data_IF_766452587549
#
_entry.id   IF_766452587549
#
_cell.length_a   1.000
_cell.length_b   1.000
_cell.length_c   1.000
_cell.angle_alpha   90.00
_cell.angle_beta   90.00
_cell.angle_gamma   90.00
#
_symmetry.space_group_name_H-M   'P 1'
#
loop_
_entity.id
_entity.type
_entity.pdbx_description
1 polymer ?
#
# COMPACT_ATOMS: atom_id res chain seq x y z
N UNK A 1 23.49 -20.56 -8.97
CA UNK A 1 23.89 -19.13 -8.61
C UNK A 1 23.69 -18.84 -7.28
N UNK A 2 24.32 -18.69 -6.42
CA UNK A 2 24.03 -18.60 -5.10
C UNK A 2 23.84 -16.72 -4.93
N UNK A 3 22.78 -16.57 -4.73
CA UNK A 3 21.95 -15.21 -4.94
C UNK A 3 21.69 -14.63 -3.70
N UNK A 4 22.93 -14.10 -3.42
CA UNK A 4 23.17 -12.78 -2.04
C UNK A 4 22.50 -11.98 -2.77
N UNK A 5 21.71 -11.53 -1.66
CA UNK A 5 21.18 -10.07 -1.24
C UNK A 5 21.56 -9.52 -0.52
N UNK A 6 22.45 -8.34 -1.06
CA UNK A 6 23.00 -7.56 -0.04
C UNK A 6 22.15 -5.87 0.28
N UNK A 7 21.61 -5.82 1.53
CA UNK A 7 21.27 -4.49 1.33
C UNK A 7 22.08 -3.10 1.45
N UNK A 8 21.08 -2.68 0.45
CA UNK A 8 21.93 -1.09 0.08
C UNK A 8 21.09 0.07 0.58
N UNK A 9 20.05 0.12 0.42
CA UNK A 9 18.91 1.36 0.86
C UNK A 9 17.34 1.00 1.48
N UNK A 10 16.57 1.82 1.98
CA UNK A 10 15.58 1.74 2.36
C UNK A 10 15.06 2.91 2.04
N UNK A 11 13.43 3.06 1.49
CA UNK A 11 12.32 4.24 2.20
C UNK A 11 11.10 4.12 2.94
N UNK A 12 10.79 3.98 4.18
CA UNK A 12 9.62 3.92 4.78
C UNK A 12 8.66 5.05 4.19
N UNK A 13 7.72 4.00 3.82
CA UNK A 13 6.56 4.14 2.50
C UNK A 13 5.80 5.65 3.33
N UNK A 14 5.63 5.99 4.54
CA UNK A 14 5.14 7.79 4.83
C UNK A 14 6.24 8.94 4.14
N UNK A 15 7.23 8.15 4.12
CA UNK A 15 8.06 9.41 3.27
C UNK A 15 8.63 8.90 1.65
N UNK A 16 7.74 7.90 1.26
CA UNK A 16 8.00 7.63 -0.26
C UNK A 16 7.23 8.70 -1.01
N UNK A 17 8.07 8.90 -2.15
CA UNK A 17 7.32 9.74 -3.13
C UNK A 17 8.04 8.93 -4.67
N UNK A 18 7.45 9.14 -6.05
CA UNK A 18 6.92 8.71 -6.82
C UNK A 18 7.00 9.65 -7.81
N UNK A 19 7.77 9.55 -8.54
CA UNK A 19 7.89 9.94 -10.35
C UNK A 19 7.66 8.94 -11.47
N UNK A 20 6.80 8.99 -11.91
CA UNK A 20 6.20 7.66 -12.95
C UNK A 20 6.58 7.78 -14.26
N UNK A 21 7.05 9.48 -14.80
CA UNK A 21 7.31 9.54 -16.23
C UNK A 21 8.62 9.86 -16.65
N UNK A 22 10.05 9.44 -16.74
CA UNK A 22 11.01 9.57 -17.12
C UNK A 22 11.19 9.99 -18.60
N UNK A 23 11.54 11.45 -19.24
CA UNK A 23 11.56 11.33 -20.25
C UNK A 23 12.89 11.01 -21.14
N UNK A 24 12.55 10.38 -22.16
CA UNK A 24 13.00 8.82 -23.27
C UNK A 24 13.54 7.64 -22.39
N UNK A 25 12.87 7.59 -21.29
CA UNK A 25 13.34 5.74 -20.55
C UNK A 25 11.34 5.76 -20.20
N UNK A 26 10.73 5.31 -21.35
CA UNK A 26 9.37 5.13 -21.11
C UNK A 26 8.99 3.74 -20.09
N UNK A 27 10.16 2.59 -19.85
CA UNK A 27 10.25 1.65 -18.85
C UNK A 27 10.74 2.09 -17.66
N UNK A 28 11.29 3.22 -17.50
CA UNK A 28 11.59 3.79 -15.79
C UNK A 28 11.00 4.61 -15.42
N UNK A 29 10.57 4.45 -13.71
CA UNK A 29 10.16 5.23 -12.94
C UNK A 29 11.61 5.14 -11.90
N UNK A 30 10.84 6.34 -11.34
CA UNK A 30 11.91 6.88 -9.85
C UNK A 30 10.72 6.77 -8.76
N UNK A 31 11.52 6.29 -7.28
CA UNK A 31 11.46 7.08 -6.46
C UNK A 31 12.38 7.24 -5.50
N UNK A 32 12.18 8.35 -4.23
CA UNK A 32 12.64 9.12 -3.10
C UNK A 32 12.33 9.20 -2.06
N UNK A 33 12.69 9.76 -1.18
CA UNK A 33 12.32 10.06 0.37
C UNK A 33 11.72 11.61 0.04
N UNK A 34 10.82 12.00 1.21
CA UNK A 34 9.89 13.03 1.03
C UNK A 34 10.92 13.98 1.35
N UNK A 35 11.89 14.20 2.08
CA UNK A 35 12.85 15.07 2.91
C UNK A 35 14.22 14.72 2.03
N UNK A 36 14.53 14.24 1.71
CA UNK A 36 15.73 14.13 0.79
C UNK A 36 15.93 13.60 -0.53
N UNK A 37 15.11 14.50 -1.71
CA UNK A 37 14.78 14.22 -3.29
C UNK A 37 16.25 13.70 -3.86
N UNK A 38 17.59 14.28 -3.16
CA UNK A 38 18.60 14.13 -4.03
C UNK A 38 19.22 12.24 -3.64
N UNK A 39 18.54 11.25 -2.67
CA UNK A 39 18.68 10.28 -2.65
C UNK A 39 17.69 9.46 -3.41
N UNK A 40 17.85 9.06 -4.99
CA UNK A 40 16.29 8.71 -5.46
C UNK A 40 17.28 7.82 -6.50
N UNK A 41 16.19 6.75 -6.56
CA UNK A 41 16.50 5.33 -7.27
C UNK A 41 15.41 5.46 -8.76
N UNK A 42 16.66 5.17 -9.63
CA UNK A 42 15.60 4.99 -11.16
C UNK A 42 15.68 3.53 -11.00
N UNK A 43 13.94 3.28 -11.70
CA UNK A 43 14.08 1.58 -11.94
C UNK A 43 13.43 1.52 -13.02
N UNK A 44 14.34 0.65 -14.04
CA UNK A 44 13.92 0.22 -15.46
C UNK A 44 13.20 -1.28 -15.14
N UNK A 45 12.03 -1.19 -15.40
CA UNK A 45 11.30 -2.76 -15.65
C UNK A 45 11.40 -3.44 -16.61
N UNK A 46 11.13 -4.92 -16.45
CA UNK A 46 11.45 -5.10 -17.76
C UNK A 46 10.68 -5.31 -18.70
N UNK A 47 9.16 -4.89 -18.82
CA UNK A 47 8.15 -4.34 -19.40
C UNK A 47 6.72 -3.71 -19.06
N UNK A 48 5.87 -2.78 -19.81
CA UNK A 48 5.39 -1.60 -19.59
C UNK A 48 4.12 -2.60 -18.59
N UNK A 49 3.80 -3.51 -18.63
CA UNK A 49 2.91 -4.01 -18.24
C UNK A 49 3.64 -4.02 -16.06
N UNK A 50 4.63 -4.63 -16.38
CA UNK A 50 5.97 -4.53 -14.92
C UNK A 50 5.80 -2.84 -14.46
N UNK A 51 6.00 -2.30 -15.29
CA UNK A 51 6.15 -0.53 -14.77
C UNK A 51 4.91 0.07 -14.43
N UNK A 52 3.86 -0.55 -15.26
CA UNK A 52 2.76 0.50 -14.80
C UNK A 52 1.97 -0.61 -12.88
N UNK A 53 2.30 -1.84 -13.02
CA UNK A 53 1.61 -2.59 -11.79
C UNK A 53 3.01 -2.08 -10.33
N UNK A 54 4.35 -2.11 -11.30
CA UNK A 54 4.95 -1.30 -9.88
C UNK A 54 4.46 0.02 -9.32
N UNK A 55 4.31 0.98 -10.25
CA UNK A 55 3.27 2.17 -10.30
C UNK A 55 2.06 2.71 -9.56
N UNK A 56 1.02 1.39 -9.90
CA UNK A 56 0.40 1.69 -9.10
C UNK A 56 0.27 1.10 -7.62
N UNK A 57 1.21 -0.03 -7.17
CA UNK A 57 1.66 -0.43 -5.73
C UNK A 57 2.00 0.42 -5.04
N UNK A 58 3.41 1.02 -5.78
CA UNK A 58 3.72 2.33 -4.63
C UNK A 58 2.94 3.11 -4.51
N UNK A 59 1.85 4.00 -5.31
CA UNK A 59 0.48 4.82 -5.10
C UNK A 59 -0.17 4.54 -4.11
N UNK A 60 -0.34 3.14 -3.81
CA UNK A 60 -1.44 2.34 -2.72
C UNK A 60 -0.34 2.86 -1.73
N UNK A 61 1.18 2.33 -1.64
CA UNK A 61 1.58 2.30 -0.10
C UNK A 61 1.20 4.07 0.21
N UNK A 62 1.77 4.87 -0.86
CA UNK A 62 1.99 6.19 -0.85
C UNK A 62 -0.03 6.97 -0.39
N UNK A 63 -0.85 6.39 -0.62
CA UNK A 63 -2.07 6.97 -0.15
C UNK A 63 -2.52 6.27 0.98
N UNK A 64 -2.04 5.04 1.57
CA UNK A 64 -1.91 4.25 2.78
C UNK A 64 -1.65 4.92 3.76
N UNK A 65 0.29 5.51 3.54
CA UNK A 65 0.87 5.55 4.34
C UNK A 65 1.09 7.24 4.81
N UNK A 66 -0.11 7.82 4.14
CA UNK A 66 0.19 9.45 4.00
C UNK A 66 -0.60 9.95 5.41
N UNK A 67 0.20 11.20 6.08
CA UNK A 67 -0.18 11.65 7.37
C UNK A 67 -1.82 12.16 7.56
N UNK A 68 -1.88 12.79 6.59
CA UNK A 68 -3.25 13.22 6.47
C UNK A 68 -4.53 11.95 6.05
N UNK A 69 -5.09 11.57 6.21
CA UNK A 69 -6.54 11.15 5.81
C UNK A 69 -7.34 11.49 4.88
N UNK A 70 -6.32 10.47 3.29
CA UNK A 70 -7.46 10.88 2.37
C UNK A 70 -8.08 9.82 2.31
N UNK A 71 -9.58 10.13 1.77
CA UNK A 71 -10.53 10.26 1.25
C UNK A 71 -10.75 9.27 0.83
N UNK A 72 -11.45 7.92 1.05
CA UNK A 72 -11.71 6.27 0.00
C UNK A 72 -11.97 6.64 -1.41
N UNK A 73 -12.85 7.61 -1.69
CA UNK A 73 -13.11 8.30 -2.94
C UNK A 73 -12.28 9.04 -3.46
N UNK A 74 -11.49 9.75 -3.07
CA UNK A 74 -10.06 9.97 -3.66
C UNK A 74 -9.27 8.96 -4.02
N UNK A 75 -8.51 7.94 -2.98
CA UNK A 75 -8.12 7.27 -3.37
C UNK A 75 -8.60 6.32 -4.47
N UNK A 76 -9.51 5.69 -4.36
CA UNK A 76 -10.26 5.07 -5.73
C UNK A 76 -10.34 5.69 -7.10
N UNK A 77 -10.51 7.20 -6.90
CA UNK A 77 -10.33 7.58 -8.59
C UNK A 77 -8.86 7.79 -8.54
N UNK A 78 -7.87 7.86 -7.79
CA UNK A 78 -6.04 7.90 -7.95
C UNK A 78 -5.83 6.65 -9.00
N UNK A 79 -6.63 5.34 -8.23
CA UNK A 79 -6.15 3.95 -8.78
C UNK A 79 -6.75 3.12 -9.62
N UNK A 80 -8.08 3.73 -9.59
CA UNK A 80 -8.92 2.75 -10.86
C UNK A 80 -8.64 3.71 -12.29
N UNK A 81 -7.87 4.63 -11.97
CA UNK A 81 -6.79 5.47 -14.10
C UNK A 81 -6.44 4.56 -14.12
N UNK A 82 -5.57 4.26 -12.99
CA UNK A 82 -4.70 3.05 -13.42
C UNK A 82 -4.94 1.37 -13.90
N UNK A 83 -6.07 1.22 -13.07
CA UNK A 83 -6.59 -0.34 -13.51
C UNK A 83 -7.58 -0.23 -14.54
N UNK A 84 -7.87 0.77 -15.04
CA UNK A 84 -8.96 0.83 -16.58
C UNK A 84 -7.94 -0.11 -17.85
N UNK A 85 -6.70 0.31 -17.28
CA UNK A 85 -5.73 0.04 -18.12
C UNK A 85 -5.10 -1.09 -17.94
N UNK A 86 -5.60 -2.21 -16.47
CA UNK A 86 -5.04 -3.58 -16.49
C UNK A 86 -6.34 -4.19 -15.95
N UNK A 87 -6.46 -5.18 -17.29
CA UNK A 87 -7.42 -6.47 -16.87
C UNK A 87 -6.86 -7.14 -15.79
N UNK A 88 -7.70 -7.69 -14.27
CA UNK A 88 -7.36 -8.42 -13.69
C UNK A 88 -6.80 -7.76 -12.32
N UNK A 89 -6.97 -6.25 -11.74
CA UNK A 89 -6.72 -6.10 -10.69
C UNK A 89 -7.93 -4.92 -10.20
N UNK A 90 -8.49 -5.77 -9.18
CA UNK A 90 -9.74 -4.59 -8.61
C UNK A 90 -9.33 -4.51 -7.07
N UNK A 91 -9.30 -3.18 -6.89
CA UNK A 91 -9.23 -2.73 -5.17
C UNK A 91 -10.43 -2.63 -4.52
N UNK A 92 -10.42 -3.35 -3.61
CA UNK A 92 -11.74 -3.86 -2.79
C UNK A 92 -11.34 -2.58 -1.63
N UNK A 93 -12.19 -2.00 -1.21
CA UNK A 93 -12.13 -1.59 -0.23
C UNK A 93 -12.26 -1.54 0.90
N UNK A 94 -12.95 -2.95 0.62
CA UNK A 94 -13.38 -3.51 2.16
C UNK A 94 -12.60 -4.45 2.74
N UNK A 95 -10.87 -4.19 2.78
CA UNK A 95 -9.83 -5.10 3.11
C UNK A 95 -9.49 -4.43 4.15
N UNK A 96 -9.89 -2.46 4.05
CA UNK A 96 -9.07 -1.35 5.17
C UNK A 96 -9.81 -1.30 6.43
N UNK A 97 -11.15 -1.86 6.44
CA UNK A 97 -12.01 -1.79 7.70
C UNK A 97 -11.51 -2.68 8.93
N UNK A 98 -10.73 -3.90 7.90
CA UNK A 98 -10.60 -5.02 9.18
C UNK A 98 -9.10 -4.73 10.16
N UNK A 99 -7.88 -3.99 9.60
CA UNK A 99 -7.34 -3.82 9.94
C UNK A 99 -7.08 -2.46 11.06
N UNK A 100 -8.05 -1.76 11.08
CA UNK A 100 -8.33 -0.41 12.40
C UNK A 100 -9.40 -0.62 13.47
N UNK A 101 -9.47 -2.03 13.53
CA UNK A 101 -10.32 -3.09 14.97
C UNK A 101 -9.40 -4.12 15.31
N UNK A 102 -8.40 -4.06 16.13
CA UNK A 102 -7.48 -4.95 17.03
C UNK A 102 -8.14 -4.08 18.60
N UNK A 103 -9.19 -4.35 19.24
CA UNK A 103 -8.82 -4.22 20.50
C UNK A 103 -8.26 -5.61 21.41
N UNK A 104 -7.26 -5.37 21.54
CA UNK A 104 -6.61 -6.22 22.36
C UNK A 104 -7.06 -5.85 24.10
N UNK A 105 -8.04 -7.23 24.49
CA UNK A 105 -7.82 -7.06 25.68
C UNK A 105 -9.08 -8.10 26.04
N UNK A 106 -9.05 -9.08 26.65
CA UNK A 106 -8.48 -9.90 27.97
C UNK A 106 -9.42 -11.29 28.42
N UNK A 107 -8.55 -11.74 29.02
CA UNK A 107 -8.93 -13.25 29.76
C UNK A 107 -10.00 -12.75 30.52
N UNK A 108 -11.45 -13.76 30.51
CA UNK A 108 -12.15 -14.07 32.15
C UNK A 108 -13.39 -14.88 31.19
N UNK A 109 -13.50 -16.34 31.80
CA UNK A 109 -14.13 -17.38 31.70
C UNK A 109 -15.02 -16.67 32.85
N UNK A 110 -16.28 -16.26 32.65
CA UNK A 110 -17.04 -15.87 33.68
C UNK A 110 -18.33 -17.08 33.19
N UNK A 111 -18.60 -17.97 34.28
CA UNK A 111 -19.39 -18.69 35.10
C UNK A 111 -20.85 -18.26 34.40
N UNK A 112 -21.61 -19.10 33.53
CA UNK A 112 -23.23 -19.02 33.90
C UNK A 112 -23.53 -19.47 35.22
N UNK A 113 -24.19 -18.44 35.95
CA UNK A 113 -24.61 -19.42 37.69
C UNK A 113 -26.08 -19.68 36.88
N UNK A 114 -26.49 -20.46 37.17
CA UNK A 114 -28.28 -20.87 37.41
C UNK A 114 -28.80 -19.97 38.37
N UNK A 115 -30.21 -19.74 37.62
CA UNK A 115 -31.29 -19.67 38.90
C UNK A 115 -32.65 -20.24 38.14
N UNK A 116 -33.36 -20.50 38.18
CA UNK A 116 -34.65 -20.81 37.93
C UNK A 116 -36.14 -19.82 37.89
N UNK A 117 -37.16 -20.27 36.72
CA UNK A 117 -38.40 -20.00 36.92
C UNK A 117 -39.35 -19.50 37.82
N UNK A 118 -40.21 -18.46 37.84
CA UNK A 118 -41.51 -19.08 37.25
C UNK A 118 -42.38 -17.79 36.88
N UNK A 119 -43.21 -18.49 35.94
CA UNK A 119 -45.10 -18.06 36.14
C UNK A 119 -45.49 -19.13 35.41
#
# INVERSE_FOLDING_TARGET
RDEMFVYKAHILCGNLMLVEVIPKEPLSFSVFHYKNPKMQHTVQAKSQQDKRLWILHLKRLILENHPAKIPAKAKQAILEMDAIHHPGFHYSPEGEMKLSYQPKEGSAAHRVRRKSEPS
#
